data_IF_775988488052
#
_entry.id   IF_775988488052
#
_cell.length_a   1.000
_cell.length_b   1.000
_cell.length_c   1.000
_cell.angle_alpha   90.00
_cell.angle_beta   90.00
_cell.angle_gamma   90.00
#
_symmetry.space_group_name_H-M   'P 1'
#
loop_
_entity.id
_entity.type
_entity.pdbx_description
1 polymer ?
#
# COMPACT_ATOMS: atom_id res chain seq x y z
N UNK A 1 13.70 -12.99 4.77
CA UNK A 1 12.72 -12.76 3.45
C UNK A 1 11.46 -11.57 4.03
N UNK A 2 12.01 -10.80 3.14
CA UNK A 2 11.13 -9.28 3.67
C UNK A 2 9.88 -10.51 2.77
N UNK A 3 8.29 -9.40 3.13
CA UNK A 3 6.84 -9.87 2.16
C UNK A 3 7.04 -9.21 0.93
N UNK A 4 6.26 -10.31 0.51
CA UNK A 4 6.14 -10.34 -1.57
C UNK A 4 4.35 -10.63 -1.49
N UNK A 5 3.93 -9.36 -1.61
CA UNK A 5 2.08 -9.62 -1.89
C UNK A 5 1.49 -8.24 -2.38
N UNK A 6 0.02 -8.24 -2.32
CA UNK A 6 -0.58 -7.12 -2.22
C UNK A 6 -1.21 -6.91 -1.17
N UNK A 7 -1.08 -5.87 -0.47
CA UNK A 7 -2.45 -5.68 0.35
C UNK A 7 -3.51 -4.76 0.04
N UNK A 8 -4.64 -4.90 0.58
CA UNK A 8 -6.08 -4.36 -0.16
C UNK A 8 -6.91 -3.83 0.89
N UNK A 9 -7.29 -2.63 1.04
CA UNK A 9 -8.13 -2.00 2.30
C UNK A 9 -9.72 -1.79 1.72
N UNK A 10 -10.57 -2.72 2.15
CA UNK A 10 -11.85 -2.81 1.55
C UNK A 10 -12.92 -2.01 2.80
N UNK A 11 -14.29 -1.59 2.31
CA UNK A 11 -15.04 -1.52 3.51
C UNK A 11 -16.12 -2.49 2.91
N UNK A 12 -16.50 -3.22 4.37
CA UNK A 12 -17.96 -3.54 4.27
C UNK A 12 -18.01 -4.76 5.05
N UNK A 13 -19.02 -5.74 5.26
CA UNK A 13 -19.15 -6.50 6.82
C UNK A 13 -18.73 -7.86 6.35
N UNK A 14 -18.53 -8.20 5.15
CA UNK A 14 -17.80 -9.84 4.31
C UNK A 14 -16.77 -9.40 3.23
N UNK A 15 -16.07 -10.83 3.40
CA UNK A 15 -15.27 -11.00 2.34
C UNK A 15 -16.08 -10.53 0.65
N UNK A 16 -15.46 -9.41 -0.08
CA UNK A 16 -15.80 -9.57 -1.06
C UNK A 16 -16.01 -10.35 -2.09
N UNK A 17 -16.54 -11.03 -2.99
CA UNK A 17 -16.22 -12.07 -4.07
C UNK A 17 -15.50 -11.88 -4.82
N UNK A 18 -15.10 -10.38 -5.64
CA UNK A 18 -13.79 -10.68 -6.29
C UNK A 18 -12.41 -10.56 -5.15
N UNK A 19 -12.81 -10.20 -4.02
CA UNK A 19 -10.72 -10.80 -3.65
C UNK A 19 -11.24 -12.42 -3.76
N UNK A 20 -12.19 -13.45 -3.15
CA UNK A 20 -12.04 -15.01 -3.02
C UNK A 20 -11.98 -15.42 -4.72
N UNK A 21 -12.10 -14.66 -5.78
CA UNK A 21 -12.05 -15.27 -6.83
C UNK A 21 -10.66 -15.14 -7.29
N UNK A 22 -9.51 -14.13 -6.19
CA UNK A 22 -8.57 -13.65 -6.81
C UNK A 22 -7.45 -14.98 -6.26
N UNK A 23 -7.37 -15.25 -5.12
CA UNK A 23 -6.83 -16.17 -4.61
C UNK A 23 -7.11 -17.12 -3.58
N UNK A 24 -7.36 -18.56 -3.10
CA UNK A 24 -7.85 -19.17 -2.04
C UNK A 24 -7.12 -18.77 -0.88
N UNK A 25 -5.62 -18.34 -1.26
CA UNK A 25 -4.66 -17.92 -0.02
C UNK A 25 -5.00 -16.53 0.33
N UNK A 26 -5.93 -15.89 -0.23
CA UNK A 26 -6.60 -13.99 0.44
C UNK A 26 -6.65 -14.59 2.02
N UNK A 27 -6.36 -13.73 2.84
CA UNK A 27 -6.85 -14.05 4.10
C UNK A 27 -7.01 -12.49 4.83
N UNK A 28 -7.47 -11.64 5.54
CA UNK A 28 -7.51 -10.47 5.97
C UNK A 28 -5.71 -10.98 7.31
N UNK A 29 -5.53 -9.55 7.06
CA UNK A 29 -4.23 -9.08 7.58
C UNK A 29 -3.97 -9.23 9.10
N UNK A 30 -4.23 -9.83 9.62
CA UNK A 30 -4.11 -9.88 11.30
C UNK A 30 -4.04 -8.80 12.16
N UNK A 31 -2.68 -8.05 11.60
CA UNK A 31 -2.18 -7.08 12.10
C UNK A 31 -2.45 -5.33 11.98
N UNK A 32 -3.88 -5.79 10.81
CA UNK A 32 -4.23 -4.17 9.89
C UNK A 32 -5.51 -4.79 10.63
N UNK A 33 -5.78 -4.95 11.59
CA UNK A 33 -7.51 -4.99 11.74
C UNK A 33 -8.52 -3.38 11.81
N UNK A 34 -8.88 -2.53 11.25
CA UNK A 34 -9.53 -1.39 11.21
C UNK A 34 -10.94 -1.68 11.74
N UNK A 35 -11.27 -0.07 12.25
CA UNK A 35 -12.74 0.34 12.38
C UNK A 35 -13.51 0.53 11.41
N UNK A 36 -14.74 1.21 11.46
CA UNK A 36 -16.34 1.10 10.35
C UNK A 36 -16.10 0.79 9.03
N UNK A 37 -15.73 -0.71 9.71
CA UNK A 37 -15.91 -1.95 8.67
C UNK A 37 -14.99 -1.87 7.39
N UNK A 38 -13.62 -1.57 8.20
CA UNK A 38 -12.45 -1.50 6.80
C UNK A 38 -11.97 -3.01 7.16
N UNK A 39 -11.30 -3.32 6.26
CA UNK A 39 -10.40 -4.83 6.44
C UNK A 39 -9.12 -4.71 5.63
N UNK A 40 -7.91 -5.07 6.17
CA UNK A 40 -7.20 -4.92 4.88
C UNK A 40 -6.61 -6.58 4.84
N UNK A 41 -6.81 -6.89 3.14
CA UNK A 41 -6.58 -8.55 3.29
C UNK A 41 -4.99 -8.67 2.69
N UNK A 42 -4.12 -9.62 2.86
CA UNK A 42 -3.45 -9.77 1.94
C UNK A 42 -3.40 -10.72 0.99
N UNK A 43 -2.89 -10.54 0.13
CA UNK A 43 -3.23 -11.42 -1.46
C UNK A 43 -1.61 -11.84 -1.77
N UNK A 44 -1.03 -13.11 -1.88
CA UNK A 44 0.06 -13.13 -2.09
C UNK A 44 0.45 -13.02 -3.73
N UNK A 45 0.09 -12.36 -4.11
CA UNK A 45 0.57 -12.07 -5.76
C UNK A 45 0.54 -10.66 -5.70
N UNK A 46 1.09 -10.28 -6.82
CA UNK A 46 1.02 -9.10 -7.42
C UNK A 46 -0.42 -8.74 -8.08
N UNK A 47 -1.15 -7.95 -7.84
CA UNK A 47 -2.78 -8.03 -8.01
C UNK A 47 -2.70 -6.74 -9.33
N UNK A 48 -1.80 -5.99 -8.67
CA UNK A 48 -1.95 -4.52 -9.47
C UNK A 48 -1.34 -4.75 -10.97
N UNK A 49 -0.59 -5.78 -11.35
CA UNK A 49 0.51 -5.89 -12.05
C UNK A 49 -0.49 -6.49 -13.76
N UNK A 50 -1.90 -7.08 -13.05
CA UNK A 50 -3.02 -7.50 -13.90
C UNK A 50 -3.50 -6.29 -14.47
N UNK A 51 -3.59 -5.77 -13.84
CA UNK A 51 -4.64 -3.84 -14.58
C UNK A 51 -5.40 -3.52 -13.01
N UNK A 52 -6.54 -3.05 -13.17
CA UNK A 52 -7.27 -2.01 -11.75
C UNK A 52 -8.54 -2.81 -12.07
N UNK A 53 -8.98 -3.29 -12.84
CA UNK A 53 -10.46 -3.80 -13.16
C UNK A 53 -10.89 -4.97 -11.31
N UNK A 54 -10.21 -5.53 -10.67
CA UNK A 54 -10.35 -5.94 -9.31
C UNK A 54 -10.37 -4.87 -8.72
N UNK A 55 -9.78 -3.88 -8.84
CA UNK A 55 -9.98 -2.94 -7.76
C UNK A 55 -11.61 -1.71 -7.82
N UNK A 56 -11.44 -2.25 -9.47
CA UNK A 56 -12.84 -1.41 -10.02
C UNK A 56 -14.11 -2.04 -9.14
N UNK A 57 -14.40 -3.59 -9.49
CA UNK A 57 -14.78 -4.27 -9.03
C UNK A 57 -15.20 -4.50 -7.32
N UNK A 58 -14.23 -4.39 -6.30
CA UNK A 58 -13.97 -3.84 -5.32
C UNK A 58 -14.84 -2.64 -4.79
N UNK A 59 -14.37 -1.44 -5.92
CA UNK A 59 -15.70 -0.68 -5.49
C UNK A 59 -17.22 -0.68 -5.78
N UNK A 60 -16.95 -1.72 -6.97
CA UNK A 60 -18.62 -1.83 -7.24
C UNK A 60 -19.34 -2.52 -5.75
N UNK A 61 -18.83 -3.32 -5.93
CA UNK A 61 -19.40 -4.23 -4.37
C UNK A 61 -19.66 -4.26 -3.10
N UNK A 62 -18.16 -2.89 -2.72
CA UNK A 62 -18.38 -2.34 -1.02
C UNK A 62 -18.95 -0.63 -1.52
N UNK A 63 -19.02 -0.50 -2.46
CA UNK A 63 -19.94 1.01 -2.63
C UNK A 63 -19.34 2.13 -1.98
N UNK A 64 -17.68 1.58 -1.96
CA UNK A 64 -16.71 2.40 -1.37
C UNK A 64 -15.22 2.88 -2.02
N UNK A 65 -14.59 3.71 -1.71
CA UNK A 65 -12.97 3.79 -2.51
C UNK A 65 -12.59 2.62 -1.70
N UNK A 66 -11.35 1.93 -2.38
CA UNK A 66 -10.75 1.18 -2.49
C UNK A 66 -8.81 1.44 -2.61
N UNK A 67 -8.05 1.04 -1.48
CA UNK A 67 -6.45 1.05 -1.82
C UNK A 67 -6.20 0.12 -1.93
N UNK A 68 -5.11 0.07 -2.69
CA UNK A 68 -4.39 -1.51 -2.26
C UNK A 68 -2.95 -0.71 -2.60
N UNK A 69 -1.75 -1.88 -2.23
CA UNK A 69 -0.62 -1.58 -2.16
C UNK A 69 0.12 -2.95 -2.39
N UNK A 70 0.85 -3.26 -3.66
CA UNK A 70 1.99 -4.41 -4.09
C UNK A 70 3.18 -3.68 -3.68
N UNK A 71 3.80 -4.98 -2.81
CA UNK A 71 4.88 -4.45 -2.03
C UNK A 71 5.67 -5.76 -2.10
N UNK A 72 7.46 -5.24 -2.45
CA UNK A 72 8.06 -6.32 -2.72
C UNK A 72 9.31 -6.48 -2.01
N UNK A 73 9.51 -7.57 -1.34
CA UNK A 73 10.71 -7.74 -0.69
C UNK A 73 10.54 -7.02 0.69
N UNK A 74 9.48 -6.22 1.03
CA UNK A 74 8.92 -5.25 2.27
C UNK A 74 9.76 -3.81 1.80
N UNK A 75 10.89 -3.59 0.35
CA UNK A 75 11.83 -2.65 0.18
C UNK A 75 10.91 -1.47 -0.59
N UNK A 76 10.32 -1.79 -1.50
CA UNK A 76 9.81 -0.91 -1.96
C UNK A 76 8.24 -1.21 -2.50
N UNK A 77 6.98 -0.69 -2.45
CA UNK A 77 5.44 -0.79 -3.27
C UNK A 77 4.97 0.39 -4.21
N UNK A 78 3.98 -0.43 -4.96
CA UNK A 78 3.45 0.60 -6.08
C UNK A 78 1.78 0.69 -5.01
N UNK A 79 1.26 1.86 -4.58
CA UNK A 79 0.09 2.24 -4.15
C UNK A 79 -0.83 2.33 -5.37
N UNK A 80 -1.90 1.98 -5.18
CA UNK A 80 -3.34 2.40 -6.49
C UNK A 80 -4.18 2.31 -5.60
N UNK A 81 -4.99 3.74 -6.00
CA UNK A 81 -6.42 3.49 -5.07
C UNK A 81 -7.49 4.22 -6.61
N UNK A 82 -8.66 3.45 -6.10
CA UNK A 82 -9.79 3.80 -7.07
C UNK A 82 -10.94 4.32 -5.96
N UNK A 83 -12.42 5.13 -6.15
CA UNK A 83 -13.15 5.68 -5.52
C UNK A 83 -14.50 5.89 -6.66
N UNK A 84 -15.90 5.40 -5.53
CA UNK A 84 -17.17 5.70 -6.54
C UNK A 84 -17.25 7.12 -7.29
N UNK A 85 -16.55 7.88 -7.33
CA UNK A 85 -16.66 9.05 -8.36
C UNK A 85 -16.25 8.63 -9.26
N UNK A 86 -14.88 7.66 -9.91
CA UNK A 86 -14.75 7.46 -10.95
C UNK A 86 -12.95 8.08 -10.72
N UNK A 87 -12.14 8.66 -9.80
CA UNK A 87 -11.23 9.05 -9.78
C UNK A 87 -10.29 7.72 -9.09
N UNK A 88 -9.31 7.71 -10.15
CA UNK A 88 -7.76 6.83 -9.97
C UNK A 88 -6.82 6.97 -9.87
N UNK A 89 -6.03 7.02 -8.91
CA UNK A 89 -4.85 7.61 -9.07
C UNK A 89 -3.80 6.30 -8.54
N UNK A 90 -2.25 6.44 -8.56
CA UNK A 90 -1.27 5.43 -8.24
C UNK A 90 -0.15 6.58 -7.93
N UNK A 91 0.84 6.05 -7.14
CA UNK A 91 1.61 6.15 -6.11
C UNK A 91 2.90 5.06 -6.19
N UNK A 92 4.02 5.70 -6.18
CA UNK A 92 5.32 4.70 -5.44
C UNK A 92 5.35 4.83 -3.87
N UNK A 93 5.60 4.27 -3.51
CA UNK A 93 5.54 4.61 -1.75
C UNK A 93 7.18 5.16 -1.86
N UNK A 94 7.89 4.34 -2.18
CA UNK A 94 9.47 4.93 -2.73
C UNK A 94 10.04 4.67 -3.76
N UNK A 95 9.97 5.96 -4.66
CA UNK A 95 10.56 5.92 -5.82
C UNK A 95 11.44 5.83 -6.16
N UNK A 96 12.56 6.17 -5.42
CA UNK A 96 14.26 6.05 -5.32
C UNK A 96 14.73 4.45 -5.20
N UNK A 97 14.36 3.86 -4.17
CA UNK A 97 14.21 2.37 -3.89
C UNK A 97 13.76 1.37 -4.69
N UNK A 98 12.50 1.39 -5.98
CA UNK A 98 11.88 1.31 -6.87
C UNK A 98 12.88 1.32 -8.05
N UNK A 99 13.52 2.05 -8.39
CA UNK A 99 14.55 2.76 -9.20
C UNK A 99 15.90 1.65 -9.05
N UNK A 100 16.16 1.69 -8.13
CA UNK A 100 17.40 1.18 -7.78
C UNK A 100 17.25 -0.27 -7.68
N UNK A 101 15.98 -0.97 -7.54
CA UNK A 101 15.67 -2.01 -7.74
C UNK A 101 15.95 -2.73 -9.70
N UNK A 102 14.56 -1.84 -10.16
CA UNK A 102 14.60 -2.00 -11.38
C UNK A 102 16.01 -1.77 -12.42
N UNK A 103 16.72 -1.47 -11.67
CA UNK A 103 18.55 -1.04 -12.19
C UNK A 103 18.69 -1.98 -12.26
N UNK A 104 18.67 -2.55 -10.87
CA UNK A 104 20.08 -4.01 -10.63
C UNK A 104 19.26 -4.94 -11.10
N UNK A 105 18.20 -5.08 -11.16
CA UNK A 105 17.65 -6.42 -12.08
C UNK A 105 17.43 -6.05 -13.65
N UNK A 106 17.71 -5.66 -14.13
CA UNK A 106 18.09 -5.32 -15.54
C UNK A 106 19.82 -5.60 -16.03
N UNK A 107 20.33 -5.17 -14.47
CA UNK A 107 21.80 -5.34 -14.82
C UNK A 107 22.07 -6.86 -14.33
N UNK A 108 21.56 -7.67 -13.51
CA UNK A 108 21.04 -9.01 -13.15
C UNK A 108 21.18 -9.99 -14.81
N UNK A 109 20.08 -9.39 -15.42
CA UNK A 109 19.24 -9.90 -16.62
C UNK A 109 20.32 -9.79 -17.87
N UNK A 110 21.85 -9.37 -17.53
CA UNK A 110 22.79 -8.93 -18.58
C UNK A 110 22.78 -7.66 -19.48
N UNK A 111 21.54 -6.56 -19.16
CA UNK A 111 21.80 -5.10 -19.49
C UNK A 111 23.00 -4.49 -19.21
N UNK A 112 23.42 -3.57 -19.85
CA UNK A 112 24.53 -2.82 -19.41
C UNK A 112 24.06 -1.26 -18.43
N UNK A 113 24.93 -1.25 -17.89
CA UNK A 113 24.50 -0.20 -16.45
C UNK A 113 23.80 1.05 -17.19
N UNK A 114 24.35 1.50 -18.12
CA UNK A 114 23.32 2.68 -19.01
C UNK A 114 22.23 2.29 -19.16
N UNK A 115 21.86 1.08 -20.26
CA UNK A 115 20.44 1.05 -20.44
C UNK A 115 19.46 0.66 -19.21
N UNK A 116 20.25 -0.32 -18.72
CA UNK A 116 19.57 -0.54 -17.01
C UNK A 116 19.11 0.53 -16.86
N UNK A 117 19.87 1.94 -16.43
CA UNK A 117 19.49 3.04 -15.92
C UNK A 117 18.15 3.47 -16.41
N UNK A 118 18.41 3.70 -18.15
CA UNK A 118 17.13 4.69 -19.03
C UNK A 118 15.70 3.55 -18.83
N UNK A 119 16.48 1.67 -18.52
CA UNK A 119 14.65 1.59 -18.64
C UNK A 119 14.43 1.75 -16.87
N UNK A 120 14.91 1.23 -16.06
CA UNK A 120 14.51 1.96 -14.49
C UNK A 120 14.07 3.26 -14.90
N UNK A 121 14.31 4.39 -15.12
CA UNK A 121 14.18 5.47 -15.30
C UNK A 121 12.85 5.45 -16.13
N UNK A 122 12.43 4.58 -17.41
CA UNK A 122 11.34 4.74 -18.10
C UNK A 122 10.34 3.73 -17.40
N UNK A 123 10.49 2.71 -16.43
CA UNK A 123 9.44 2.04 -15.58
C UNK A 123 9.03 2.78 -14.82
N UNK A 124 9.71 3.46 -14.02
CA UNK A 124 9.60 4.73 -13.00
C UNK A 124 8.44 5.39 -13.39
N UNK A 125 8.53 6.13 -14.28
CA UNK A 125 8.46 7.16 -14.67
C UNK A 125 6.96 6.46 -15.64
N UNK A 126 6.67 5.51 -15.66
CA UNK A 126 5.90 5.15 -16.42
C UNK A 126 4.45 4.83 -15.57
N UNK A 127 4.67 4.95 -14.17
CA UNK A 127 3.61 4.18 -13.06
C UNK A 127 3.68 5.30 -11.95
N UNK A 128 2.34 5.37 -12.53
CA UNK A 128 1.37 6.69 -11.08
C UNK A 128 2.59 8.11 -11.60
N UNK A 129 1.04 8.77 -10.51
CA UNK A 129 1.78 10.48 -10.20
C UNK A 129 2.60 10.65 -9.47
N UNK A 130 3.24 12.27 -9.50
CA UNK A 130 4.17 12.86 -8.47
C UNK A 130 3.57 12.83 -6.82
N UNK A 131 3.98 12.58 -5.73
CA UNK A 131 3.80 12.73 -4.78
C UNK A 131 2.76 13.68 -4.25
N UNK A 132 3.58 14.92 -4.81
CA UNK A 132 2.44 16.45 -4.69
C UNK A 132 0.75 15.98 -4.90
N UNK A 133 1.07 15.34 -6.30
CA UNK A 133 -0.49 14.70 -7.12
C UNK A 133 -1.16 14.26 -6.46
N UNK A 134 -0.26 12.93 -6.04
CA UNK A 134 -1.38 12.10 -5.04
C UNK A 134 -1.81 12.44 -3.93
N UNK A 135 -1.28 13.09 -3.27
CA UNK A 135 -1.72 13.53 -2.09
C UNK A 135 -2.94 14.74 -2.22
N UNK A 136 -3.19 15.21 -3.36
CA UNK A 136 -4.73 15.65 -3.50
C UNK A 136 -5.62 14.91 -4.29
N UNK A 137 -4.96 13.42 -4.76
CA UNK A 137 -6.27 12.53 -5.05
C UNK A 137 -6.34 11.75 -3.68
N UNK A 138 -5.77 12.04 -2.98
CA UNK A 138 -5.69 11.31 -1.71
C UNK A 138 -6.71 11.56 -0.61
N UNK A 139 -6.50 13.11 -0.59
CA UNK A 139 -7.53 13.77 0.13
C UNK A 139 -9.18 13.85 -0.39
N UNK A 140 -9.27 14.07 -1.74
CA UNK A 140 -10.64 13.05 -2.33
C UNK A 140 -10.98 11.64 -1.99
N UNK A 141 -10.58 10.98 -2.20
CA UNK A 141 -10.58 9.82 -1.77
C UNK A 141 -10.68 9.43 -0.50
N UNK A 142 -9.86 9.98 0.82
CA UNK A 142 -10.74 10.38 2.02
C UNK A 142 -11.91 11.18 2.20
N UNK A 143 -12.08 11.87 1.48
CA UNK A 143 -13.91 12.27 1.99
C UNK A 143 -15.00 11.48 1.12
N UNK A 144 -14.55 10.95 0.11
CA UNK A 144 -15.18 10.09 -0.70
C UNK A 144 -15.54 8.75 1.21
N UNK A 145 -14.88 8.66 1.37
CA UNK A 145 -14.52 7.23 2.41
C UNK A 145 -15.27 8.21 3.54
N UNK A 146 -15.26 9.23 3.78
CA UNK A 146 -15.87 9.68 4.71
C UNK A 146 -15.34 10.55 5.99
N UNK A 147 -13.96 10.92 5.39
CA UNK A 147 -13.14 11.18 6.37
C UNK A 147 -12.51 12.16 5.52
N UNK A 148 -11.87 13.36 6.72
CA UNK A 148 -11.35 14.82 6.83
C UNK A 148 -10.22 14.70 6.84
N UNK A 149 -8.99 14.97 5.85
CA UNK A 149 -7.06 14.78 6.41
C UNK A 149 -6.60 15.56 6.38
N UNK A 150 -5.27 15.60 6.59
CA UNK A 150 -4.19 16.68 6.94
C UNK A 150 -3.19 15.88 5.41
N UNK A 151 -3.54 16.93 4.79
CA UNK A 151 -2.66 17.06 3.45
C UNK A 151 -0.86 16.95 3.57
N UNK A 152 -0.35 17.27 5.04
CA UNK A 152 0.99 17.34 5.69
C UNK A 152 1.64 15.89 5.79
N UNK A 153 0.83 15.14 6.49
CA UNK A 153 0.99 13.75 6.95
C UNK A 153 0.39 12.48 5.79
N UNK A 154 0.18 13.10 5.15
CA UNK A 154 0.17 12.02 3.99
C UNK A 154 1.44 12.66 2.70
N UNK A 155 1.45 13.77 2.33
CA UNK A 155 2.81 14.24 2.08
C UNK A 155 4.03 13.94 2.47
N UNK A 156 4.03 13.37 3.74
CA UNK A 156 5.84 13.38 4.60
C UNK A 156 5.62 11.71 4.21
N UNK A 157 4.70 11.19 3.93
CA UNK A 157 4.40 9.51 4.05
C UNK A 157 5.23 9.36 2.67
N UNK A 158 4.77 10.07 1.57
CA UNK A 158 4.89 10.49 -0.18
C UNK A 158 6.20 10.36 -0.71
N UNK A 159 7.00 11.14 0.37
CA UNK A 159 8.29 11.68 0.40
C UNK A 159 9.15 11.44 1.17
N UNK A 160 8.96 10.23 2.17
CA UNK A 160 10.16 9.63 2.69
C UNK A 160 10.61 8.77 1.80
N UNK A 161 12.17 8.94 1.47
CA UNK A 161 12.97 7.85 0.74
C UNK A 161 12.87 7.05 2.01
N UNK A 162 13.28 6.01 2.06
CA UNK A 162 13.43 4.66 2.13
C UNK A 162 15.17 4.49 1.49
N UNK A 163 15.81 3.78 2.53
CA UNK A 163 16.93 3.54 1.99
C UNK A 163 16.93 2.07 2.29
N UNK A 164 17.12 1.52 1.28
CA UNK A 164 17.21 -0.21 1.01
C UNK A 164 18.68 -0.41 1.48
N UNK A 165 18.84 -1.53 1.48
CA UNK A 165 20.09 -2.01 1.50
C UNK A 165 20.75 -2.88 3.07
N UNK A 166 22.21 -2.99 2.39
CA UNK A 166 22.93 -3.43 4.30
C UNK A 166 22.98 -3.17 5.57
N UNK A 167 22.71 -1.50 5.66
CA UNK A 167 22.38 -0.67 6.65
C UNK A 167 21.61 -0.77 7.61
N UNK A 168 20.48 -1.48 6.46
CA UNK A 168 18.58 -1.39 6.91
C UNK A 168 19.22 -2.78 7.68
N UNK A 169 19.28 -4.22 6.69
CA UNK A 169 19.90 -5.40 7.22
C UNK A 169 20.58 -5.72 8.64
N UNK A 170 21.51 -4.81 8.68
CA UNK A 170 22.36 -4.55 10.01
C UNK A 170 22.40 -3.92 11.44
N UNK A 171 21.11 -3.09 11.15
CA UNK A 171 20.36 -2.30 11.83
C UNK A 171 21.53 -1.41 12.66
N UNK A 172 22.33 -0.69 11.87
CA UNK A 172 23.09 0.34 12.24
C UNK A 172 22.77 1.34 13.69
N UNK A 173 23.15 1.70 14.96
CA UNK A 173 22.49 2.02 15.68
C UNK A 173 22.53 3.60 14.86
N UNK A 174 20.97 3.59 15.02
CA UNK A 174 20.39 5.20 14.66
C UNK A 174 19.47 4.88 13.04
N UNK A 175 19.97 3.95 12.22
CA UNK A 175 19.12 3.91 11.23
C UNK A 175 17.70 3.17 11.54
N UNK A 176 16.60 3.86 11.22
CA UNK A 176 15.36 2.95 11.45
C UNK A 176 14.69 3.05 10.07
N UNK A 177 15.21 1.58 10.06
CA UNK A 177 14.36 0.74 8.59
C UNK A 177 12.97 1.32 8.39
N UNK A 178 12.40 1.32 7.71
CA UNK A 178 10.47 1.35 7.83
C UNK A 178 10.36 0.77 6.67
N UNK A 179 9.67 -0.10 6.78
CA UNK A 179 9.56 -1.20 5.38
C UNK A 179 8.35 -0.58 4.86
N UNK A 180 8.04 -1.52 4.02
CA UNK A 180 7.14 -0.45 2.57
C UNK A 180 5.80 -0.93 3.11
N UNK A 181 5.11 -2.04 4.11
CA UNK A 181 4.16 -2.17 4.52
C UNK A 181 3.85 -1.14 5.83
N UNK A 182 4.80 -0.43 6.92
CA UNK A 182 4.83 0.01 7.64
C UNK A 182 4.13 1.99 6.79
N UNK A 183 4.67 1.88 6.02
CA UNK A 183 4.67 3.02 4.95
C UNK A 183 2.93 3.30 4.71
N UNK A 184 2.84 1.80 4.43
CA UNK A 184 1.20 1.73 3.56
C UNK A 184 0.57 1.30 5.02
N UNK A 185 0.56 1.15 5.87
CA UNK A 185 -0.07 0.98 6.97
C UNK A 185 -0.16 2.68 7.71
N UNK A 186 0.72 3.73 7.76
CA UNK A 186 0.92 4.61 8.14
C UNK A 186 0.15 5.54 6.78
N UNK A 187 -0.24 5.25 5.54
CA UNK A 187 -1.13 5.92 4.34
C UNK A 187 -2.36 5.46 4.71
N UNK A 188 -2.62 4.70 5.59
CA UNK A 188 -4.09 4.38 5.64
C UNK A 188 -4.35 5.01 6.80
N UNK A 189 -3.67 5.38 8.19
CA UNK A 189 -3.91 6.13 9.04
C UNK A 189 -3.98 7.27 8.26
N UNK A 190 -3.15 8.12 7.67
CA UNK A 190 -3.29 9.51 7.57
C UNK A 190 -4.51 9.90 6.70
N UNK A 191 -4.90 8.84 6.01
CA UNK A 191 -6.22 8.74 5.45
C UNK A 191 -7.49 8.57 5.79
N UNK A 192 -6.89 8.74 7.19
CA UNK A 192 -8.38 8.49 8.47
C UNK A 192 -8.77 7.14 8.72
N UNK A 193 -8.27 6.27 8.38
CA UNK A 193 -9.08 5.02 8.25
C UNK A 193 -8.63 4.80 9.61
N UNK A 194 -9.44 4.22 10.92
CA UNK A 194 -9.31 3.73 12.19
C UNK A 194 -8.31 2.78 12.68
N UNK A 195 -8.01 2.71 13.11
CA UNK A 195 -7.80 1.21 13.81
C UNK A 195 -8.59 0.22 14.77
N UNK A 196 -8.99 -0.72 14.69
CA UNK A 196 -9.47 -1.72 15.33
C UNK A 196 -9.12 -1.15 17.09
N UNK A 197 -10.15 -1.55 17.43
CA UNK A 197 -9.93 -1.31 19.11
C UNK A 197 -9.25 -2.67 19.56
N UNK A 198 -8.45 -2.80 19.83
CA UNK A 198 -8.21 -4.08 20.94
C UNK A 198 -8.69 -4.23 21.72
N UNK A 199 -10.24 -5.24 21.63
CA UNK A 199 -10.72 -5.48 22.88
C UNK A 199 -10.05 -6.39 23.82
N UNK A 200 -10.00 -5.63 24.55
CA UNK A 200 -8.74 -6.25 26.07
C UNK A 200 -10.15 -7.08 26.55
N UNK A 201 -9.54 -8.30 26.73
CA UNK A 201 -10.45 -9.05 26.96
C UNK A 201 -10.68 -9.53 28.78
N UNK A 202 -9.95 -8.61 29.70
CA UNK A 202 -9.84 -8.09 30.71
C UNK A 202 -10.39 -7.51 31.50
N UNK A 203 -12.30 -7.35 31.28
CA UNK A 203 -12.45 -6.44 32.51
C UNK A 203 -14.45 -6.91 32.72
N UNK A 204 -14.45 -8.34 32.67
CA UNK A 204 -15.80 -9.20 32.42
C UNK A 204 -15.20 -9.97 33.89
N UNK A 205 -14.54 -9.68 34.98
CA UNK A 205 -14.61 -10.36 36.36
C UNK A 205 -14.51 -10.16 37.61
N UNK A 206 -15.38 -9.03 37.93
CA UNK A 206 -15.20 -8.16 38.86
C UNK A 206 -16.75 -7.52 39.30
N UNK A 207 -17.81 -8.42 38.90
CA UNK A 207 -18.89 -8.42 39.48
C UNK A 207 -20.04 -9.43 39.86
N UNK A 208 -19.57 -9.95 40.46
CA UNK A 208 -20.25 -11.54 41.40
C UNK A 208 -20.05 -11.82 43.25
#
# INVERSE_FOLDING_TARGET
MGYWGTLIAVRGSRTPTALQDLDAAVRTHEGAARGDGWRVYDVPDNVLGRGLDVLLDLVAASSSPVIAAYIADSDYGQVVAASPSGDRWGVWLDRGTAHAFEREHHVMNGMPHAAARRRADETIAAFGCPPAEAVRHAIGWAAEAGYTVQAGAIGQILRTARRPGLAARLSLPGTRYVFAEDAYFGLLDSLGLPRASVSNPARHLDEA
#
